data_IF_678402213661
#
_entry.id   IF_678402213661
#
_cell.length_a   1.000
_cell.length_b   1.000
_cell.length_c   1.000
_cell.angle_alpha   90.00
_cell.angle_beta   90.00
_cell.angle_gamma   90.00
#
_symmetry.space_group_name_H-M   'P 1'
#
loop_
_entity.id
_entity.type
_entity.pdbx_description
1 polymer ?
#
# COMPACT_ATOMS: atom_id res chain seq x y z
N UNK A 1 11.73 -48.57 -57.11
CA UNK A 1 10.55 -48.43 -57.92
C UNK A 1 9.97 -46.91 -57.59
N UNK A 2 10.96 -45.95 -58.25
CA UNK A 2 11.14 -45.81 -58.97
C UNK A 2 12.21 -44.08 -58.86
N UNK A 3 13.88 -43.97 -59.06
CA UNK A 3 14.34 -42.75 -59.12
C UNK A 3 14.20 -41.53 -60.37
N UNK A 4 14.36 -40.14 -59.77
CA UNK A 4 14.64 -39.29 -60.42
C UNK A 4 14.65 -38.08 -60.26
N UNK A 5 15.45 -37.60 -59.16
CA UNK A 5 16.78 -36.73 -59.98
C UNK A 5 16.10 -35.46 -61.15
N UNK A 6 16.71 -34.10 -60.69
CA UNK A 6 17.62 -33.00 -61.07
C UNK A 6 17.06 -31.83 -62.12
N UNK A 7 17.28 -30.48 -61.96
CA UNK A 7 17.89 -29.95 -62.98
C UNK A 7 17.11 -29.05 -63.89
N UNK A 8 17.03 -27.77 -64.48
CA UNK A 8 17.78 -26.84 -64.54
C UNK A 8 17.26 -25.67 -65.49
N UNK A 9 17.08 -24.42 -65.42
CA UNK A 9 18.03 -23.57 -65.34
C UNK A 9 17.70 -21.96 -65.48
N UNK A 10 17.92 -20.56 -64.82
CA UNK A 10 18.20 -19.57 -65.34
C UNK A 10 19.06 -18.28 -64.25
N UNK A 11 19.61 -17.62 -64.94
CA UNK A 11 20.77 -16.73 -64.71
C UNK A 11 20.70 -15.11 -63.94
N UNK A 12 21.20 -14.17 -63.18
CA UNK A 12 21.28 -13.51 -62.65
C UNK A 12 22.41 -12.77 -61.86
N UNK A 13 23.42 -11.96 -62.21
CA UNK A 13 24.87 -11.58 -61.16
C UNK A 13 24.01 -10.38 -60.64
N UNK A 14 24.70 -9.80 -59.46
CA UNK A 14 26.21 -9.39 -59.63
C UNK A 14 26.55 -8.62 -57.71
N UNK A 15 27.84 -8.67 -57.73
CA UNK A 15 28.42 -7.99 -56.54
C UNK A 15 28.36 -8.67 -55.13
N UNK A 16 29.36 -9.43 -54.83
CA UNK A 16 30.43 -9.03 -53.88
C UNK A 16 30.51 -8.06 -52.91
N UNK A 17 30.28 -8.30 -51.73
CA UNK A 17 30.85 -8.03 -50.29
C UNK A 17 30.74 -8.59 -49.17
N UNK A 18 32.43 -9.08 -48.71
CA UNK A 18 32.39 -10.13 -47.76
C UNK A 18 33.79 -9.35 -46.78
N UNK A 19 33.15 -9.90 -45.39
CA UNK A 19 34.38 -9.35 -44.15
C UNK A 19 33.80 -10.72 -43.45
N UNK A 20 34.70 -11.30 -42.76
CA UNK A 20 34.80 -12.33 -41.63
C UNK A 20 34.48 -12.73 -40.33
N UNK A 21 34.07 -13.63 -39.59
CA UNK A 21 34.15 -13.69 -37.85
C UNK A 21 36.08 -13.35 -37.51
N UNK A 22 35.73 -13.15 -36.59
CA UNK A 22 37.46 -12.88 -35.93
C UNK A 22 37.53 -12.37 -34.79
N UNK A 23 37.89 -13.69 -33.59
CA UNK A 23 37.34 -13.40 -32.06
C UNK A 23 38.64 -12.66 -31.11
N UNK A 24 38.09 -11.87 -30.26
CA UNK A 24 39.57 -11.06 -29.44
C UNK A 24 39.96 -12.26 -28.21
N UNK A 25 41.11 -11.56 -27.72
CA UNK A 25 42.20 -12.99 -26.79
C UNK A 25 42.49 -12.08 -26.15
N UNK A 26 43.05 -11.93 -24.51
CA UNK A 26 43.41 -11.17 -23.53
C UNK A 26 44.54 -11.46 -23.72
N UNK A 27 45.51 -10.41 -24.51
CA UNK A 27 46.49 -10.28 -24.90
C UNK A 27 47.20 -9.15 -25.14
N UNK A 28 46.53 -8.14 -24.60
CA UNK A 28 46.99 -6.64 -24.24
C UNK A 28 47.18 -6.17 -22.83
N UNK A 29 48.09 -6.91 -22.00
CA UNK A 29 48.88 -6.71 -20.69
C UNK A 29 50.49 -6.27 -21.11
N UNK A 30 50.58 -4.77 -20.53
CA UNK A 30 52.26 -4.48 -19.81
C UNK A 30 52.70 -4.24 -21.72
N UNK A 31 53.48 -2.72 -21.90
CA UNK A 31 54.51 -2.42 -20.92
C UNK A 31 54.53 -1.07 -21.36
N UNK A 32 54.76 -0.06 -20.23
CA UNK A 32 54.82 1.62 -20.45
C UNK A 32 55.14 2.30 -19.14
N UNK A 33 56.51 2.55 -18.60
CA UNK A 33 56.98 3.04 -18.07
C UNK A 33 57.38 4.35 -17.95
N UNK A 34 57.40 5.65 -16.68
CA UNK A 34 57.84 6.83 -17.09
C UNK A 34 57.64 7.61 -15.58
N UNK A 35 58.87 7.47 -15.08
CA UNK A 35 59.37 8.35 -13.59
C UNK A 35 59.83 9.31 -14.58
N UNK A 36 60.33 10.73 -13.62
CA UNK A 36 60.66 11.26 -11.94
C UNK A 36 59.28 12.40 -12.25
N UNK A 37 59.39 13.40 -11.27
CA UNK A 37 59.89 13.85 -10.56
C UNK A 37 59.57 14.86 -8.93
N UNK A 38 60.49 15.11 -8.50
CA UNK A 38 60.10 15.44 -6.64
C UNK A 38 60.23 17.20 -6.64
N UNK A 39 59.78 17.58 -4.99
CA UNK A 39 59.92 18.75 -4.38
C UNK A 39 58.53 19.41 -4.31
N UNK A 40 58.46 20.39 -3.38
CA UNK A 40 58.77 19.81 -1.67
C UNK A 40 57.53 21.09 -0.85
N UNK A 41 58.14 20.80 0.73
CA UNK A 41 57.60 21.85 1.54
C UNK A 41 56.05 20.78 2.10
N UNK A 42 55.62 20.48 3.47
CA UNK A 42 57.01 20.26 4.55
C UNK A 42 57.27 21.79 5.53
N UNK A 43 56.06 21.05 7.09
CA UNK A 43 57.07 21.66 8.18
C UNK A 43 56.49 20.60 9.36
N UNK A 44 56.70 20.50 10.61
CA UNK A 44 56.56 19.72 11.90
C UNK A 44 56.60 20.14 12.92
N UNK A 45 55.64 20.62 13.66
CA UNK A 45 56.51 20.43 15.32
C UNK A 45 55.13 20.35 15.50
N UNK A 46 54.78 20.21 17.32
CA UNK A 46 55.94 19.45 17.95
C UNK A 46 54.98 19.14 19.09
N UNK A 47 54.77 17.92 20.03
CA UNK A 47 54.36 17.54 21.31
C UNK A 47 53.43 18.43 22.02
N UNK A 48 52.57 18.09 22.77
CA UNK A 48 52.62 18.11 24.42
C UNK A 48 51.32 16.91 24.94
N UNK A 49 52.26 16.85 26.15
CA UNK A 49 50.69 16.03 27.17
C UNK A 49 50.07 16.14 28.29
N UNK A 50 48.83 16.35 27.95
CA UNK A 50 48.12 16.99 29.67
C UNK A 50 46.63 15.91 29.56
N UNK A 51 46.97 15.43 30.76
CA UNK A 51 45.10 14.38 31.16
C UNK A 51 45.15 14.68 32.60
N UNK A 52 44.30 14.57 33.09
CA UNK A 52 43.62 14.35 34.10
C UNK A 52 42.53 15.88 34.46
N UNK A 53 41.39 15.76 35.71
CA UNK A 53 40.67 16.53 36.29
C UNK A 53 39.63 17.03 35.41
N UNK A 54 38.55 16.56 35.25
CA UNK A 54 37.28 16.66 36.78
C UNK A 54 36.93 18.03 36.96
N UNK A 55 35.54 18.22 36.58
CA UNK A 55 34.53 18.85 37.51
C UNK A 55 33.43 18.13 36.70
N UNK A 56 32.17 17.80 37.84
CA UNK A 56 31.06 17.00 37.33
C UNK A 56 30.00 17.64 37.60
N UNK A 57 29.01 17.86 36.08
CA UNK A 57 28.10 18.55 35.67
C UNK A 57 26.95 18.16 35.26
N UNK A 58 26.09 16.86 36.62
CA UNK A 58 24.82 16.15 36.48
C UNK A 58 23.98 17.33 36.67
N UNK A 59 23.75 18.05 35.77
CA UNK A 59 22.81 18.61 34.76
C UNK A 59 21.59 17.64 34.07
N UNK A 60 21.02 16.63 34.49
CA UNK A 60 19.97 16.18 33.40
C UNK A 60 18.98 16.79 33.56
N UNK A 61 18.63 16.84 31.92
CA UNK A 61 17.93 17.74 31.32
C UNK A 61 16.85 16.94 31.12
N UNK A 62 15.91 16.70 31.54
CA UNK A 62 14.52 15.86 31.84
C UNK A 62 13.47 15.82 30.84
N UNK A 63 13.91 14.82 29.89
CA UNK A 63 13.46 14.12 29.06
C UNK A 63 12.27 14.73 27.95
N UNK A 64 12.62 15.90 27.74
CA UNK A 64 12.31 16.96 26.50
C UNK A 64 11.80 16.00 25.14
N UNK A 65 10.92 15.59 24.87
CA UNK A 65 10.16 14.40 24.27
C UNK A 65 10.60 15.01 22.31
N UNK A 66 11.32 14.25 22.10
CA UNK A 66 11.99 14.37 20.34
C UNK A 66 10.74 14.17 19.67
N UNK A 67 10.12 15.03 19.57
CA UNK A 67 8.44 14.80 19.02
C UNK A 67 9.07 15.62 17.65
N UNK A 68 10.02 14.99 16.80
CA UNK A 68 9.71 15.34 15.39
C UNK A 68 8.31 13.73 15.04
N UNK A 69 7.32 14.30 16.20
CA UNK A 69 5.71 13.62 15.97
C UNK A 69 4.64 13.81 14.59
N UNK A 70 4.89 12.49 14.03
CA UNK A 70 3.71 12.69 13.03
C UNK A 70 2.64 13.68 12.86
N UNK A 71 2.25 14.74 12.51
CA UNK A 71 1.81 16.01 12.84
C UNK A 71 -0.05 15.36 12.20
N UNK A 72 -0.27 14.38 11.97
CA UNK A 72 -1.57 13.39 12.37
C UNK A 72 -1.45 13.08 13.25
N UNK A 73 -2.11 13.73 14.45
CA UNK A 73 -2.71 13.10 15.47
C UNK A 73 -4.18 13.04 15.73
N UNK A 74 -4.81 11.61 15.33
CA UNK A 74 -6.22 11.24 15.27
C UNK A 74 -6.83 11.80 16.21
N UNK A 75 -6.96 12.30 17.62
CA UNK A 75 -7.56 12.56 18.23
C UNK A 75 -8.00 14.30 18.39
N UNK A 76 -6.39 14.93 17.82
CA UNK A 76 -7.28 16.32 17.82
C UNK A 76 -7.99 16.72 16.88
N UNK A 77 -8.16 15.55 15.81
CA UNK A 77 -9.69 15.88 15.07
C UNK A 77 -10.57 15.09 15.03
N UNK A 78 -10.82 14.76 16.35
CA UNK A 78 -11.98 14.20 16.65
C UNK A 78 -12.04 12.48 15.97
N UNK A 79 -11.13 12.24 15.60
CA UNK A 79 -10.77 10.70 14.85
C UNK A 79 -10.75 9.47 15.42
N UNK A 80 -11.41 8.20 15.40
CA UNK A 80 -10.89 7.07 15.75
C UNK A 80 -10.77 6.24 15.09
N UNK A 81 -9.56 5.43 15.52
CA UNK A 81 -9.25 4.05 14.87
C UNK A 81 -10.61 2.87 14.56
N UNK A 82 -11.15 2.39 13.47
CA UNK A 82 -12.01 1.76 13.41
C UNK A 82 -11.28 0.11 12.66
N UNK A 83 -10.03 -0.28 12.46
CA UNK A 83 -9.84 -1.20 12.29
C UNK A 83 -10.71 -2.74 13.04
N UNK A 84 -10.61 -2.34 13.86
CA UNK A 84 -11.12 -3.45 14.68
C UNK A 84 -12.98 -3.77 14.56
N UNK A 85 -13.70 -3.05 13.37
CA UNK A 85 -15.16 -2.91 12.55
C UNK A 85 -14.98 -3.69 11.62
N UNK A 86 -13.67 -4.10 11.28
CA UNK A 86 -13.55 -4.74 9.61
C UNK A 86 -12.60 -6.05 9.78
N UNK A 87 -13.28 -6.91 8.87
CA UNK A 87 -12.81 -7.91 8.24
C UNK A 87 -11.34 -7.44 7.22
N UNK A 88 -10.16 -7.88 7.38
CA UNK A 88 -9.11 -7.63 6.55
C UNK A 88 -8.65 -9.33 6.08
N UNK A 89 -8.26 -9.08 4.83
CA UNK A 89 -7.66 -10.13 3.99
C UNK A 89 -7.01 -9.38 2.38
N UNK A 90 -5.81 -10.39 2.50
CA UNK A 90 -4.95 -10.32 1.55
C UNK A 90 -5.08 -11.50 -0.09
N UNK A 91 -4.90 -10.84 -1.23
CA UNK A 91 -4.89 -12.04 -2.02
C UNK A 91 -3.93 -12.87 -1.97
N UNK A 92 -2.77 -12.57 -1.30
CA UNK A 92 -1.59 -13.72 -1.12
C UNK A 92 -0.87 -13.44 0.05
N UNK A 93 -0.17 -14.28 1.01
CA UNK A 93 1.22 -13.30 1.51
C UNK A 93 1.85 -14.93 1.66
N UNK A 94 3.07 -14.52 2.78
CA UNK A 94 3.94 -15.34 2.74
C UNK A 94 4.02 -16.04 4.76
N UNK A 95 4.02 -17.07 5.05
CA UNK A 95 3.59 -17.85 6.48
C UNK A 95 4.22 -17.03 7.21
N UNK A 96 3.40 -16.48 7.95
CA UNK A 96 4.25 -15.55 9.17
C UNK A 96 4.38 -13.85 8.91
N UNK A 97 3.78 -13.63 7.31
CA UNK A 97 3.69 -12.29 7.11
C UNK A 97 2.62 -12.23 6.51
N UNK A 98 1.69 -11.84 7.62
CA UNK A 98 -0.01 -11.67 6.67
C UNK A 98 -0.41 -10.69 7.33
N UNK A 99 -1.94 -10.94 7.50
CA UNK A 99 -3.13 -9.32 7.95
C UNK A 99 -2.35 -9.29 9.54
N UNK A 100 -2.14 -10.50 10.06
CA UNK A 100 -1.73 -10.25 11.94
C UNK A 100 -0.72 -9.04 12.10
N UNK A 101 0.24 -9.43 11.03
CA UNK A 101 1.55 -8.63 10.77
C UNK A 101 1.20 -6.88 10.39
N UNK A 102 0.66 -6.98 9.54
CA UNK A 102 -0.16 -5.65 8.68
C UNK A 102 -1.15 -5.05 9.72
N UNK A 103 -1.45 -5.18 10.99
CA UNK A 103 -2.44 -4.80 11.75
C UNK A 103 -1.59 -4.76 13.18
N UNK A 104 -0.30 -5.06 13.10
CA UNK A 104 0.43 -4.84 14.45
C UNK A 104 0.86 -3.20 14.29
N UNK A 105 1.24 -2.98 15.42
CA UNK A 105 1.53 -1.44 15.81
C UNK A 105 3.14 -1.64 15.93
N UNK A 106 3.37 -3.17 15.39
CA UNK A 106 5.38 -3.26 15.44
C UNK A 106 5.54 -3.10 13.33
N UNK A 107 6.48 -1.76 13.72
CA UNK A 107 6.39 -1.25 12.48
C UNK A 107 7.54 -1.77 11.62
N UNK A 108 8.42 -3.25 12.32
CA UNK A 108 9.52 -4.16 11.95
C UNK A 108 8.78 -5.30 11.53
N UNK A 109 7.55 -5.41 11.70
CA UNK A 109 6.62 -6.57 10.84
C UNK A 109 5.84 -5.75 9.97
N UNK A 110 5.30 -6.98 8.77
CA UNK A 110 4.85 -6.78 7.36
C UNK A 110 3.87 -7.44 7.04
N UNK A 111 2.86 -7.48 5.98
CA UNK A 111 2.33 -8.16 5.34
C UNK A 111 3.39 -8.60 4.16
N UNK A 112 3.84 -9.64 3.66
CA UNK A 112 4.61 -9.85 2.59
C UNK A 112 3.90 -10.73 1.40
N UNK A 113 3.30 -10.47 0.25
CA UNK A 113 2.48 -10.91 -0.87
C UNK A 113 3.24 -12.28 -1.01
N UNK A 114 2.75 -13.32 -1.75
CA UNK A 114 3.44 -14.14 -2.21
C UNK A 114 2.09 -14.20 -3.51
N UNK A 115 2.57 -13.95 -5.08
CA UNK A 115 1.66 -14.36 -5.42
C UNK A 115 1.84 -13.48 -6.69
N UNK A 116 0.83 -13.47 -7.47
CA UNK A 116 0.69 -12.67 -9.19
C UNK A 116 0.43 -11.04 -8.32
N UNK A 117 0.77 -10.21 -9.27
CA UNK A 117 0.44 -8.90 -9.37
C UNK A 117 -1.00 -8.96 -10.36
N UNK A 118 -1.95 -7.49 -9.73
CA UNK A 118 -1.91 -6.59 -8.01
C UNK A 118 -2.27 -7.45 -7.58
N UNK A 119 -1.02 -6.74 -6.19
CA UNK A 119 -1.47 -7.20 -5.03
C UNK A 119 -2.38 -6.72 -4.04
N UNK A 120 -3.71 -7.59 -3.41
CA UNK A 120 -4.86 -6.84 -2.89
C UNK A 120 -4.79 -7.00 -1.07
N UNK A 121 -5.15 -5.62 -0.67
CA UNK A 121 -5.44 -5.50 0.31
C UNK A 121 -7.38 -5.08 0.35
N UNK A 122 -7.91 -6.09 0.95
CA UNK A 122 -9.09 -5.93 0.88
C UNK A 122 -9.95 -5.86 2.78
N UNK A 123 -10.47 -4.60 2.55
CA UNK A 123 -11.00 -4.26 4.24
C UNK A 123 -12.29 -4.28 3.95
N UNK A 124 -13.54 -4.95 5.07
CA UNK A 124 -14.86 -5.13 4.74
C UNK A 124 -15.60 -5.17 5.95
N UNK A 125 -16.32 -4.27 6.06
CA UNK A 125 -16.89 -3.49 7.59
C UNK A 125 -17.91 -4.43 7.33
N UNK A 126 -18.81 -4.62 8.72
CA UNK A 126 -19.98 -5.68 8.54
C UNK A 126 -21.14 -4.35 8.91
N UNK A 127 -21.13 -3.06 8.87
CA UNK A 127 -22.05 -2.13 8.21
C UNK A 127 -21.47 -1.11 7.59
N UNK A 128 -22.15 0.29 6.76
CA UNK A 128 -21.59 1.19 6.02
C UNK A 128 -20.62 1.93 7.27
N UNK A 129 -19.89 2.22 6.94
CA UNK A 129 -18.85 3.38 7.49
C UNK A 129 -18.58 4.80 7.10
N UNK A 130 -18.42 5.85 7.44
CA UNK A 130 -18.04 6.60 7.02
C UNK A 130 -16.60 7.42 7.41
N UNK A 131 -15.67 6.67 6.71
CA UNK A 131 -14.56 6.84 6.80
C UNK A 131 -13.91 8.28 6.31
N UNK A 132 -13.20 8.79 7.42
CA UNK A 132 -12.33 10.54 7.27
C UNK A 132 -10.91 10.23 6.58
N UNK A 133 -9.95 8.98 7.04
CA UNK A 133 -8.63 9.09 6.61
C UNK A 133 -7.94 7.19 6.60
N UNK A 134 -7.56 7.27 5.30
CA UNK A 134 -6.69 5.97 5.86
C UNK A 134 -5.17 6.37 5.27
N UNK A 135 -4.63 5.43 6.69
CA UNK A 135 -3.18 5.76 6.42
C UNK A 135 -2.26 4.34 6.25
N UNK A 136 -1.34 4.47 5.65
CA UNK A 136 -0.60 3.07 5.79
C UNK A 136 1.26 3.28 5.64
N UNK A 137 1.66 2.55 6.21
CA UNK A 137 3.32 2.70 6.51
C UNK A 137 3.73 1.92 5.01
N UNK A 138 4.95 2.35 5.06
CA UNK A 138 5.80 1.75 4.16
C UNK A 138 7.35 2.47 4.28
N UNK A 139 8.01 1.91 3.93
CA UNK A 139 9.81 2.05 3.82
C UNK A 139 10.80 1.75 3.13
N UNK A 140 11.16 2.40 1.91
CA UNK A 140 11.88 2.52 0.73
C UNK A 140 13.01 1.90 1.87
N UNK A 141 14.16 2.63 2.91
CA UNK A 141 15.28 2.28 2.85
C UNK A 141 14.89 0.80 3.66
N UNK A 142 14.10 -0.10 3.70
CA UNK A 142 13.82 -1.03 4.94
C UNK A 142 13.56 -2.10 3.42
N UNK A 143 12.72 -1.92 2.59
CA UNK A 143 11.83 -2.83 1.75
C UNK A 143 12.82 -2.94 0.48
N UNK A 144 13.38 -1.44 -0.03
CA UNK A 144 13.51 -1.56 -1.79
C UNK A 144 12.66 -2.26 -2.32
N UNK A 145 13.11 -3.04 -3.12
CA UNK A 145 12.39 -3.34 -4.27
C UNK A 145 10.66 -4.08 -4.01
N UNK A 146 10.63 -4.13 -2.46
CA UNK A 146 8.96 -4.63 -1.87
C UNK A 146 8.20 -3.25 -1.85
N UNK A 147 8.76 -2.00 -1.58
CA UNK A 147 8.38 -1.22 -1.79
C UNK A 147 7.19 -0.79 -2.88
N UNK A 148 5.92 -0.48 -2.68
CA UNK A 148 4.99 0.10 -4.34
C UNK A 148 5.29 1.35 -4.42
N UNK A 149 5.10 1.32 -6.10
CA UNK A 149 5.41 2.99 -6.65
C UNK A 149 4.20 3.20 -6.79
N UNK A 150 2.85 2.18 -7.04
CA UNK A 150 1.69 2.66 -7.78
C UNK A 150 0.70 1.88 -6.74
N UNK A 151 -0.31 2.50 -6.55
CA UNK A 151 -1.16 1.85 -5.51
C UNK A 151 -2.45 2.67 -6.22
N UNK A 152 -3.85 1.64 -6.34
CA UNK A 152 -4.88 2.28 -7.11
C UNK A 152 -6.42 1.79 -5.85
N UNK A 153 -7.28 2.82 -5.40
CA UNK A 153 -7.85 2.35 -4.20
C UNK A 153 -9.67 2.44 -4.62
N UNK A 154 -9.80 1.48 -4.25
CA UNK A 154 -11.68 1.23 -5.04
C UNK A 154 -12.47 1.41 -3.30
N UNK A 155 -13.45 2.00 -3.44
CA UNK A 155 -14.62 0.99 -2.45
C UNK A 155 -16.15 1.31 -3.06
N UNK A 156 -16.95 0.05 -2.26
CA UNK A 156 -17.98 0.08 -2.65
C UNK A 156 -18.94 -0.65 -1.24
N UNK A 157 -20.09 -1.11 -2.01
CA UNK A 157 -20.64 -2.09 -0.89
C UNK A 157 -20.17 -3.48 -1.14
N UNK A 158 -19.80 -4.22 -2.46
CA UNK A 158 -18.79 -5.52 -2.23
C UNK A 158 -17.81 -5.30 -3.33
N UNK A 159 -17.49 -6.99 -3.42
CA UNK A 159 -16.50 -7.18 -4.94
C UNK A 159 -17.09 -7.00 -6.21
N UNK A 160 -18.10 -6.35 -6.19
CA UNK A 160 -18.71 -6.07 -8.00
C UNK A 160 -19.47 -4.66 -7.85
N UNK A 161 -19.33 -4.18 -7.33
CA UNK A 161 -19.52 -2.68 -7.23
C UNK A 161 -18.14 -1.17 -6.61
N UNK A 162 -17.16 -1.94 -7.17
CA UNK A 162 -15.95 -1.51 -6.37
C UNK A 162 -15.79 -0.02 -7.62
N UNK A 163 -15.89 1.09 -7.08
CA UNK A 163 -15.24 1.84 -8.12
C UNK A 163 -14.21 2.72 -7.40
N UNK A 164 -13.13 3.04 -8.18
CA UNK A 164 -11.80 3.63 -8.44
C UNK A 164 -12.54 5.32 -7.11
N UNK A 165 -11.87 5.71 -6.28
CA UNK A 165 -11.80 6.98 -5.68
C UNK A 165 -10.81 7.28 -5.44
N UNK A 166 -9.36 6.74 -5.18
CA UNK A 166 -8.31 7.27 -5.05
C UNK A 166 -6.75 6.65 -6.00
N UNK A 167 -5.65 7.05 -6.21
CA UNK A 167 -4.67 7.01 -6.44
C UNK A 167 -3.59 7.87 -6.43
N UNK A 168 -2.44 6.44 -5.65
CA UNK A 168 -1.15 6.80 -4.91
C UNK A 168 -0.15 6.40 -6.07
N UNK A 169 0.40 7.26 -6.84
CA UNK A 169 1.78 7.27 -7.01
C UNK A 169 2.85 7.61 -5.63
N UNK A 170 3.78 6.65 -5.69
CA UNK A 170 4.51 6.95 -4.31
C UNK A 170 6.21 6.73 -5.50
N UNK A 171 7.06 7.50 -4.41
CA UNK A 171 8.87 7.75 -5.15
C UNK A 171 9.51 7.78 -3.90
N UNK A 172 10.38 6.57 -3.73
CA UNK A 172 10.96 6.43 -2.49
C UNK A 172 10.28 6.65 -1.37
N UNK A 173 8.93 6.09 -0.87
CA UNK A 173 8.00 6.26 0.12
C UNK A 173 8.52 6.18 1.47
N UNK A 174 8.23 7.13 2.71
CA UNK A 174 9.08 6.31 4.22
C UNK A 174 7.95 6.92 4.89
N UNK A 175 7.71 6.18 5.70
CA UNK A 175 6.66 6.55 7.04
C UNK A 175 5.19 6.23 6.28
N UNK A 176 4.30 7.12 7.76
CA UNK A 176 3.08 6.98 7.05
C UNK A 176 2.64 7.85 5.98
N UNK A 177 2.02 6.95 4.82
CA UNK A 177 1.08 7.80 3.89
C UNK A 177 -0.11 7.94 4.10
N UNK A 178 -0.57 8.91 3.63
CA UNK A 178 -2.04 9.30 3.65
C UNK A 178 -2.91 9.20 2.13
N UNK A 179 -4.10 8.41 2.02
CA UNK A 179 -4.51 7.96 1.40
C UNK A 179 -5.64 9.14 0.47
N UNK A 180 -5.63 9.89 -0.51
CA UNK A 180 -6.47 10.93 -1.16
C UNK A 180 -8.22 10.45 -0.89
N UNK A 181 -8.65 10.72 0.31
CA UNK A 181 -10.25 10.47 0.58
C UNK A 181 -10.91 11.89 0.13
N UNK A 182 -10.21 13.26 -0.21
CA UNK A 182 -11.37 14.21 -0.30
C UNK A 182 -11.93 13.90 -1.45
N UNK A 183 -13.05 14.67 -1.71
CA UNK A 183 -13.88 14.78 -2.72
C UNK A 183 -14.60 13.49 -3.07
N UNK A 184 -14.04 12.05 -2.39
CA UNK A 184 -14.78 11.20 -2.44
C UNK A 184 -15.81 10.87 -2.53
N UNK A 185 -16.88 11.54 -1.60
CA UNK A 185 -17.97 11.65 -1.03
C UNK A 185 -18.59 10.23 -0.77
N UNK A 186 -19.86 11.24 -0.02
CA UNK A 186 -21.20 10.08 0.47
C UNK A 186 -21.62 10.59 2.26
N UNK A 187 -20.60 10.73 2.98
CA UNK A 187 -20.91 11.46 4.07
C UNK A 187 -22.16 12.61 4.25
N UNK A 188 -22.44 13.21 5.16
CA UNK A 188 -23.43 13.92 5.73
C UNK A 188 -22.32 15.52 5.43
N UNK A 189 -21.37 15.35 4.95
CA UNK A 189 -20.59 16.39 5.15
C UNK A 189 -19.68 16.34 3.87
N UNK A 190 -20.13 15.91 2.44
CA UNK A 190 -19.39 15.77 1.42
C UNK A 190 -17.57 15.13 1.53
N UNK A 191 -17.34 14.81 2.69
CA UNK A 191 -15.70 14.75 2.61
C UNK A 191 -15.65 13.61 3.40
N UNK A 192 -16.30 12.78 3.97
CA UNK A 192 -16.28 11.22 4.19
C UNK A 192 -16.73 10.58 2.91
N UNK A 193 -15.21 9.51 3.28
CA UNK A 193 -15.95 8.45 2.12
C UNK A 193 -17.22 7.26 2.81
N UNK A 194 -18.03 6.99 2.20
CA UNK A 194 -19.06 6.27 2.63
C UNK A 194 -19.13 4.61 1.95
N UNK A 195 -18.76 3.99 2.28
CA UNK A 195 -18.90 2.78 2.04
C UNK A 195 -19.19 1.32 3.34
N UNK A 196 -19.09 0.22 2.77
CA UNK A 196 -18.56 -1.40 3.10
C UNK A 196 -17.42 -1.85 2.58
N UNK A 197 -16.94 -1.72 1.85
CA UNK A 197 -15.74 -2.51 1.69
C UNK A 197 -14.65 -1.63 0.87
N UNK A 198 -13.11 -1.54 1.05
CA UNK A 198 -12.41 -0.22 0.75
C UNK A 198 -11.10 -2.15 0.19
N UNK A 199 -10.81 -1.85 -0.70
CA UNK A 199 -9.78 -2.20 -1.82
C UNK A 199 -8.83 -1.67 -2.05
N UNK A 200 -7.90 -2.04 -1.57
CA UNK A 200 -5.90 -1.34 -1.98
C UNK A 200 -5.46 -2.49 -2.82
N UNK A 201 -4.93 -2.11 -3.96
CA UNK A 201 -3.95 -2.78 -5.29
C UNK A 201 -3.20 -1.87 -5.40
N UNK A 202 -1.91 -2.91 -4.63
CA UNK A 202 -0.62 -2.45 -5.40
C UNK A 202 -0.35 -3.24 -6.60
N UNK A 203 -0.50 -1.89 -7.82
CA UNK A 203 -0.32 -2.44 -9.21
C UNK A 203 1.42 -2.45 -9.32
N UNK A 204 2.38 -1.74 -8.95
CA UNK A 204 3.64 -1.71 -9.29
C UNK A 204 4.13 -1.51 -7.99
N UNK A 205 5.57 -1.89 -7.89
CA UNK A 205 6.93 -1.97 -7.04
C UNK A 205 8.38 -1.48 -7.50
N UNK A 206 9.07 -0.69 -6.44
CA UNK A 206 10.40 -0.12 -6.86
C UNK A 206 10.94 -1.22 -7.63
N UNK A 207 12.23 -0.87 -8.56
CA UNK A 207 12.73 -2.25 -8.86
C UNK A 207 12.39 -3.25 -9.63
N UNK A 208 10.98 -2.78 -10.35
CA UNK A 208 9.96 -4.35 -10.33
C UNK A 208 10.49 -5.69 -9.34
N UNK A 209 9.75 -5.07 -8.26
CA UNK A 209 10.16 -6.35 -7.42
C UNK A 209 8.59 -7.07 -7.72
N UNK A 210 8.61 -7.98 -7.33
CA UNK A 210 7.89 -8.90 -7.48
C UNK A 210 6.53 -8.40 -6.56
N UNK A 211 7.00 -9.12 -5.09
CA UNK A 211 5.82 -9.41 -4.22
C UNK A 211 6.38 -7.75 -3.52
N UNK A 212 5.29 -7.25 -2.58
CA UNK A 212 4.97 -6.26 -1.79
C UNK A 212 5.25 -6.61 -0.23
N UNK A 213 5.84 -5.67 0.26
CA UNK A 213 5.77 -5.32 1.79
C UNK A 213 4.97 -4.07 2.37
N UNK A 214 3.79 -4.15 3.37
CA UNK A 214 3.02 -2.85 4.05
C UNK A 214 3.32 -3.50 5.15
N UNK A 215 3.59 -2.41 5.83
CA UNK A 215 4.14 -2.53 7.74
C UNK A 215 2.96 -2.58 8.30
N UNK A 216 2.13 -0.78 7.95
CA UNK A 216 1.21 -0.96 8.73
C UNK A 216 -0.05 -0.76 8.09
N UNK A 217 -1.47 -0.29 8.43
CA UNK A 217 -2.73 0.35 7.69
C UNK A 217 -3.67 0.54 9.06
N UNK A 218 -4.06 2.21 9.19
CA UNK A 218 -4.39 2.40 10.09
C UNK A 218 -5.84 3.53 9.31
N UNK A 219 -7.24 2.79 9.36
CA UNK A 219 -8.54 2.98 9.44
C UNK A 219 -9.09 4.15 10.09
N UNK A 220 -9.44 5.13 9.95
CA UNK A 220 -10.23 6.11 10.90
C UNK A 220 -11.60 6.79 10.39
N UNK A 221 -12.41 6.91 11.19
CA UNK A 221 -13.66 7.62 11.30
C UNK A 221 -13.79 8.78 12.23
N UNK A 222 -15.14 9.85 12.31
CA UNK A 222 -15.39 10.40 13.38
C UNK A 222 -16.15 9.62 14.61
N UNK A 223 -15.34 9.97 15.57
CA UNK A 223 -15.78 9.81 16.93
C UNK A 223 -16.71 9.86 17.54
N UNK A 224 -17.97 9.57 17.69
CA UNK A 224 -19.61 9.96 17.76
C UNK A 224 -19.43 10.38 19.17
N UNK A 225 -18.59 9.89 20.02
CA UNK A 225 -18.46 10.56 21.63
C UNK A 225 -18.39 11.65 21.64
N UNK A 226 -17.14 12.19 20.80
CA UNK A 226 -16.70 13.36 20.81
C UNK A 226 -17.42 14.74 20.57
N UNK A 227 -18.46 14.08 19.54
CA UNK A 227 -19.32 14.89 19.35
C UNK A 227 -20.95 15.25 20.66
N UNK A 228 -20.45 14.38 21.78
CA UNK A 228 -21.82 14.41 22.56
C UNK A 228 -21.81 15.79 22.89
N UNK A 229 -21.32 16.65 23.38
CA UNK A 229 -21.01 18.06 24.11
C UNK A 229 -22.16 19.02 24.20
N UNK A 230 -22.56 19.15 23.21
CA UNK A 230 -23.21 20.44 22.79
C UNK A 230 -24.38 20.02 21.77
N UNK A 231 -25.52 18.95 21.58
CA UNK A 231 -26.60 18.72 20.85
C UNK A 231 -27.54 18.44 21.67
N UNK A 232 -27.97 19.32 22.75
CA UNK A 232 -29.31 19.50 23.37
C UNK A 232 -30.08 20.74 23.58
N UNK A 233 -31.21 20.87 23.50
CA UNK A 233 -31.78 22.10 23.84
C UNK A 233 -31.65 23.19 22.96
N UNK A 234 -32.30 22.94 21.51
CA UNK A 234 -32.77 23.91 20.69
C UNK A 234 -33.46 22.88 19.39
N UNK A 235 -35.02 23.18 18.86
CA UNK A 235 -35.79 24.03 19.48
C UNK A 235 -37.10 23.81 19.61
N UNK A 236 -38.15 23.58 20.57
CA UNK A 236 -39.74 22.97 20.64
C UNK A 236 -40.70 23.78 19.96
N UNK A 237 -41.05 23.66 18.78
CA UNK A 237 -41.48 24.64 18.01
C UNK A 237 -43.37 24.13 18.09
N UNK A 238 -44.09 24.68 18.55
CA UNK A 238 -45.69 24.45 18.85
C UNK A 238 -46.27 23.59 17.79
N UNK A 239 -46.64 22.63 18.24
CA UNK A 239 -47.58 21.54 17.25
C UNK A 239 -49.00 21.96 16.61
N UNK A 240 -49.14 21.98 15.63
CA UNK A 240 -50.36 21.72 15.21
C UNK A 240 -50.55 20.26 14.73
N UNK A 241 -51.46 19.52 15.62
CA UNK A 241 -51.70 18.12 14.85
C UNK A 241 -52.71 18.26 13.29
N UNK A 242 -52.12 17.37 12.55
CA UNK A 242 -52.67 17.12 11.34
C UNK A 242 -52.26 15.46 11.04
N UNK A 243 -53.01 14.10 10.89
CA UNK A 243 -52.83 13.05 10.40
C UNK A 243 -52.74 12.87 8.97
N UNK A 244 -51.33 12.49 9.07
CA UNK A 244 -51.26 11.43 7.55
C UNK A 244 -50.21 10.39 7.95
N UNK A 245 -51.21 9.48 7.38
CA UNK A 245 -50.69 7.67 7.79
C UNK A 245 -50.21 6.77 6.52
N UNK A 246 -48.58 6.57 6.47
CA UNK A 246 -48.21 5.65 6.26
C UNK A 246 -46.15 5.91 6.06
N UNK A 247 -46.15 4.37 6.33
CA UNK A 247 -44.80 4.27 5.78
C UNK A 247 -43.32 4.60 6.55
N UNK A 248 -43.01 4.47 8.56
CA UNK A 248 -42.21 3.76 8.86
C UNK A 248 -42.20 2.53 10.03
N UNK A 249 -41.99 1.47 9.11
CA UNK A 249 -41.55 0.34 9.99
C UNK A 249 -41.07 -1.03 9.18
N UNK A 250 -39.67 -0.34 9.34
CA UNK A 250 -38.70 -1.68 9.55
C UNK A 250 -37.62 -1.07 9.93
N UNK A 251 -37.63 -0.70 11.70
CA UNK A 251 -36.29 -0.26 12.41
C UNK A 251 -35.10 -1.86 12.12
N UNK A 252 -33.87 -0.85 12.12
CA UNK A 252 -32.76 -1.86 12.01
C UNK A 252 -32.95 -2.41 13.91
N UNK A 253 -32.96 -3.90 13.72
CA UNK A 253 -32.47 -4.82 14.74
C UNK A 253 -31.04 -4.90 14.30
N UNK A 254 -30.37 -4.82 15.26
CA UNK A 254 -28.90 -4.95 15.38
C UNK A 254 -29.00 -6.82 15.38
N UNK A 255 -28.07 -7.17 14.53
CA UNK A 255 -27.39 -8.53 14.61
C UNK A 255 -26.79 -8.73 16.14
N UNK A 256 -27.15 -9.80 16.35
CA UNK A 256 -26.91 -10.42 17.39
C UNK A 256 -24.87 -11.30 17.27
N UNK A 257 -24.18 -11.47 18.40
CA UNK A 257 -22.93 -11.39 18.56
C UNK A 257 -22.71 -13.35 18.16
N UNK A 258 -24.21 -14.41 17.57
CA UNK A 258 -24.65 -15.32 17.80
C UNK A 258 -24.54 -15.22 16.06
N UNK A 259 -25.61 -14.72 15.75
CA UNK A 259 -25.50 -14.68 14.46
C UNK A 259 -24.04 -13.88 13.85
N UNK A 260 -23.78 -13.49 14.58
CA UNK A 260 -22.18 -12.54 13.96
C UNK A 260 -20.88 -13.59 13.51
N UNK A 261 -21.15 -14.56 14.80
CA UNK A 261 -20.41 -15.98 14.99
C UNK A 261 -20.77 -17.11 13.78
N UNK A 262 -22.22 -17.41 13.77
CA UNK A 262 -22.79 -17.88 12.40
C UNK A 262 -22.11 -17.71 11.40
N UNK A 263 -22.03 -15.80 10.76
CA UNK A 263 -21.40 -15.97 9.71
C UNK A 263 -20.38 -15.98 9.64
N UNK A 264 -19.09 -16.14 10.31
CA UNK A 264 -18.11 -15.79 10.66
C UNK A 264 -17.75 -17.45 10.23
N UNK A 265 -18.36 -18.54 11.26
CA UNK A 265 -18.12 -19.85 11.12
C UNK A 265 -18.64 -20.44 9.49
N UNK A 266 -19.31 -19.71 8.79
CA UNK A 266 -19.72 -19.91 7.35
C UNK A 266 -18.95 -19.61 6.71
N UNK A 267 -18.24 -18.35 6.51
CA UNK A 267 -17.13 -17.96 6.09
C UNK A 267 -16.00 -18.61 6.01
N UNK A 268 -15.48 -19.11 7.34
CA UNK A 268 -14.28 -20.70 7.18
C UNK A 268 -14.64 -21.94 6.69
N UNK A 269 -15.97 -22.44 6.62
CA UNK A 269 -16.62 -23.04 5.82
C UNK A 269 -15.98 -23.52 4.65
N UNK A 270 -16.20 -21.97 4.12
CA UNK A 270 -16.35 -21.78 2.32
C UNK A 270 -15.89 -20.60 1.97
N UNK A 271 -14.20 -21.05 1.98
CA UNK A 271 -13.25 -20.14 1.75
C UNK A 271 -13.71 -19.69 0.22
N UNK A 272 -13.52 -18.98 -0.71
CA UNK A 272 -14.08 -18.26 -1.67
C UNK A 272 -12.25 -18.75 -2.95
N UNK A 273 -12.61 -19.50 -3.15
CA UNK A 273 -11.17 -19.92 -4.10
C UNK A 273 -11.37 -19.39 -5.64
N UNK A 274 -10.00 -18.78 -5.88
CA UNK A 274 -10.60 -17.69 -7.32
C UNK A 274 -10.40 -19.14 -8.35
N UNK A 275 -11.08 -19.86 -8.73
CA UNK A 275 -11.36 -20.71 -9.61
C UNK A 275 -12.37 -21.13 -10.52
N UNK A 276 -12.21 -19.97 -11.17
CA UNK A 276 -12.97 -21.03 -13.38
C UNK A 276 -12.98 -19.03 -13.92
N UNK A 277 -12.22 -19.15 -14.48
CA UNK A 277 -11.86 -18.35 -15.78
C UNK A 277 -12.84 -19.44 -16.84
N UNK A 278 -13.82 -19.33 -17.64
CA UNK A 278 -13.77 -19.94 -18.51
C UNK A 278 -15.22 -19.54 -19.33
N UNK A 279 -14.97 -18.93 -20.71
CA UNK A 279 -15.63 -18.24 -22.11
C UNK A 279 -17.38 -17.94 -21.43
N UNK A 280 -17.91 -17.19 -21.88
CA UNK A 280 -19.12 -16.58 -22.02
C UNK A 280 -18.95 -15.87 -23.51
N UNK A 281 -19.66 -16.37 -24.63
CA UNK A 281 -19.21 -15.95 -25.72
C UNK A 281 -20.45 -14.96 -25.73
N UNK A 282 -20.03 -13.83 -26.62
CA UNK A 282 -21.15 -12.37 -26.84
C UNK A 282 -22.00 -13.44 -27.94
N UNK A 283 -23.17 -13.11 -27.78
CA UNK A 283 -24.40 -13.07 -29.13
C UNK A 283 -24.25 -12.29 -30.10
N UNK A 284 -23.93 -12.79 -31.10
CA UNK A 284 -23.86 -11.97 -32.88
C UNK A 284 -25.63 -12.16 -33.05
N UNK A 285 -25.37 -10.18 -33.10
CA UNK A 285 -26.92 -9.58 -33.48
C UNK A 285 -27.06 -9.54 -35.05
N UNK A 286 -28.13 -10.18 -35.70
CA UNK A 286 -28.68 -9.90 -36.78
C UNK A 286 -29.47 -8.73 -37.26
#
# INVERSE_FOLDING_TARGET
MTDHDFSNDDDGHFASGAYEHGEISDEELMEGLGEVDDELLGDAITEDLGDEMSDGNDEDPHSEDELDGDPFNPMDLGLKEINNLAHFGVSSHRPGNGVAELLSDDLDKYWQSDGQQPHLLTIHFLRRVEIRAIRFYVDYNQDESYTPTHIVFYAGTGHHDLIQFAEAPLTNPAGWQDVPIADSGGGADGHSLCCWMVQMHIKENHQNGKDTHIRGIKVYAMDDHSLGGTAHESARGPRTDLDDDHARARTAQGLDDQSLQELLDAFERHPITPSNFDTVREPTIR
#
